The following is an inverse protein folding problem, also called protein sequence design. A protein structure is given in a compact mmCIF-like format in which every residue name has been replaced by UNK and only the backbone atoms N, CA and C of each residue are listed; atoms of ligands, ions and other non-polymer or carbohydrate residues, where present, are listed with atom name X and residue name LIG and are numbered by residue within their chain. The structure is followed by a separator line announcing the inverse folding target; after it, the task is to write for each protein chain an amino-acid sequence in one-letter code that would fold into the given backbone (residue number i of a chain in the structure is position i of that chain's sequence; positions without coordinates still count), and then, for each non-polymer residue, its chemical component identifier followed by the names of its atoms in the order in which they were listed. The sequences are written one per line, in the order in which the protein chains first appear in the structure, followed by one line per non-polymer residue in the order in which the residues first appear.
data_IF_746013708470
#
_entry.id   IF_746013708470
#
_cell.length_a   1.000
_cell.length_b   1.000
_cell.length_c   1.000
_cell.angle_alpha   90.00
_cell.angle_beta   90.00
_cell.angle_gamma   90.00
#
_symmetry.space_group_name_H-M   'P 1'
#
loop_
_entity.id
_entity.type
_entity.pdbx_description
1 polymer ?
#
# COMPACT_ATOMS: atom_id res chain seq x y z
N UNK A 1 -7.19 12.03 -12.38
CA UNK A 1 -6.80 11.72 -11.51
C UNK A 1 -8.34 11.11 -11.17
N UNK A 2 -9.00 10.17 -11.70
CA UNK A 2 -10.16 9.77 -11.05
C UNK A 2 -10.76 9.32 -9.71
N UNK A 3 -11.93 9.67 -9.31
CA UNK A 3 -12.36 9.28 -7.72
C UNK A 3 -12.67 8.14 -7.90
N UNK A 4 -11.94 7.50 -7.33
CA UNK A 4 -11.85 6.17 -6.33
C UNK A 4 -12.87 6.29 -5.44
N UNK A 5 -14.00 5.88 -5.29
CA UNK A 5 -15.00 6.55 -4.41
C UNK A 5 -14.75 5.20 -2.88
N UNK A 6 -13.76 4.05 -2.80
CA UNK A 6 -13.14 3.22 -2.10
C UNK A 6 -11.78 3.40 -1.60
N UNK A 7 -11.35 5.17 -1.82
CA UNK A 7 -10.07 5.18 -1.66
C UNK A 7 -9.56 5.30 -0.51
N UNK A 8 -8.82 4.51 0.01
CA UNK A 8 -8.13 3.94 1.78
C UNK A 8 -7.69 5.19 2.42
N UNK A 9 -7.59 5.62 3.29
CA UNK A 9 -6.59 6.91 3.83
C UNK A 9 -4.94 6.46 3.96
N UNK A 10 -4.55 7.47 3.24
CA UNK A 10 -2.82 7.07 3.52
C UNK A 10 -2.23 6.73 4.55
N UNK A 11 -2.60 7.90 5.21
CA UNK A 11 -2.08 7.78 6.78
C UNK A 11 -2.18 6.62 7.52
N UNK A 12 -3.39 5.67 7.30
CA UNK A 12 -3.59 4.55 7.92
C UNK A 12 -3.03 3.94 7.31
N UNK A 13 -2.69 3.36 6.27
CA UNK A 13 -2.32 2.62 5.33
C UNK A 13 -0.47 2.87 5.53
N UNK A 14 -0.09 3.76 5.65
CA UNK A 14 1.37 4.49 5.84
C UNK A 14 1.70 3.72 7.25
N UNK A 15 0.71 3.60 8.37
CA UNK A 15 0.75 3.90 9.76
C UNK A 15 0.92 2.38 10.12
N UNK A 16 -0.02 1.53 9.53
CA UNK A 16 -0.51 -0.37 9.21
C UNK A 16 1.12 -0.72 8.82
N UNK A 17 2.15 -0.20 7.56
CA UNK A 17 3.30 -0.18 6.91
C UNK A 17 4.07 -0.62 8.21
N UNK A 18 3.78 0.67 8.39
CA UNK A 18 5.26 1.02 9.61
C UNK A 18 5.32 0.28 10.64
N UNK A 19 3.94 -0.34 11.07
CA UNK A 19 4.30 -0.90 12.97
C UNK A 19 4.20 -2.68 12.35
N UNK A 20 4.16 -3.05 10.94
CA UNK A 20 3.92 -4.57 10.62
C UNK A 20 4.98 -4.94 10.39
N UNK A 21 6.25 -4.61 9.81
CA UNK A 21 6.89 -4.14 8.81
C UNK A 21 8.23 -3.41 8.82
N UNK A 22 9.24 -3.51 8.30
CA UNK A 22 10.65 -3.48 8.09
C UNK A 22 10.97 -2.54 6.81
N UNK A 23 11.68 -1.66 6.62
CA UNK A 23 12.64 -1.55 5.18
C UNK A 23 12.92 -2.53 4.60
N UNK A 24 12.94 -2.88 3.15
CA UNK A 24 13.17 -3.97 2.90
C UNK A 24 12.46 -5.44 2.68
N UNK A 25 11.73 -5.06 3.61
CA UNK A 25 9.94 -5.99 3.65
C UNK A 25 9.45 -6.43 2.26
N UNK A 26 9.01 -7.46 2.41
CA UNK A 26 7.97 -7.46 0.96
C UNK A 26 6.64 -7.54 1.78
N UNK A 27 5.77 -7.15 0.74
CA UNK A 27 4.55 -6.90 1.08
C UNK A 27 3.69 -7.36 -0.30
N UNK A 28 2.72 -8.29 -0.17
CA UNK A 28 1.76 -8.61 -1.01
C UNK A 28 0.88 -8.01 -0.85
N UNK A 29 -0.02 -7.39 -1.66
CA UNK A 29 -1.78 -6.80 -2.00
C UNK A 29 -2.14 -7.75 -3.06
N UNK A 30 -3.19 -8.46 -2.77
CA UNK A 30 -3.64 -9.08 -3.81
C UNK A 30 -5.35 -8.20 -4.71
N UNK A 31 -5.36 -7.65 -3.27
CA UNK A 31 -6.42 -6.71 -4.14
C UNK A 31 -6.29 -4.98 -3.92
N UNK A 32 -5.59 -4.89 -4.77
CA UNK A 32 -4.92 -4.01 -4.69
C UNK A 32 -5.79 -2.26 -5.48
N UNK A 33 -6.49 -2.43 -5.93
CA UNK A 33 -7.49 -1.63 -6.44
C UNK A 33 -6.85 0.10 -6.30
N UNK A 34 -7.51 1.07 -5.49
CA UNK A 34 -6.95 2.64 -5.62
C UNK A 34 -5.40 2.19 -5.22
N UNK A 35 -4.41 1.20 -5.14
CA UNK A 35 -2.89 1.50 -4.77
C UNK A 35 -2.54 1.66 -3.92
N UNK A 36 -3.45 2.04 -2.58
CA UNK A 36 -2.92 3.24 -1.62
C UNK A 36 -1.59 2.22 -1.26
N UNK A 37 -1.48 0.77 -0.72
CA UNK A 37 -0.52 0.02 -0.42
C UNK A 37 0.61 -0.28 -0.93
N UNK A 38 0.00 -0.16 -2.72
CA UNK A 38 1.38 -0.26 -3.39
C UNK A 38 2.15 1.45 -3.06
N UNK A 39 1.57 2.69 -2.78
CA UNK A 39 2.09 3.66 -2.97
C UNK A 39 2.98 4.08 -1.69
N UNK A 40 1.94 3.89 -0.53
CA UNK A 40 3.02 3.73 0.81
C UNK A 40 3.70 3.09 1.56
N UNK A 41 3.69 2.01 0.55
CA UNK A 41 4.90 0.43 1.22
C UNK A 41 6.14 1.09 0.22
N UNK A 42 6.06 1.60 -0.65
CA UNK A 42 7.06 1.53 -1.74
C UNK A 42 7.55 3.03 -0.84
N UNK A 43 6.74 3.85 -0.67
CA UNK A 43 7.55 5.67 -0.26
C UNK A 43 8.20 5.72 1.32
N UNK A 44 7.34 4.15 2.16
CA UNK A 44 8.21 3.46 3.43
C UNK A 44 9.87 2.94 2.84
N UNK A 45 9.94 2.50 1.76
CA UNK A 45 11.19 1.23 1.96
C UNK A 45 10.71 0.21 1.73
N UNK A 46 9.59 -0.46 1.52
CA UNK A 46 9.19 -1.50 1.45
C UNK A 46 9.08 -1.64 -0.17
N UNK A 47 9.24 -3.24 -0.39
CA UNK A 47 8.88 -4.28 -2.08
C UNK A 47 7.92 -4.55 -1.93
N UNK A 48 6.86 -3.76 -2.63
CA UNK A 48 5.49 -4.26 -2.90
C UNK A 48 5.07 -5.38 -4.09
N UNK A 49 4.67 -6.33 -4.20
CA UNK A 49 3.70 -6.65 -4.95
C UNK A 49 2.08 -6.55 -4.86
N UNK A 50 1.64 -5.95 -6.44
CA UNK A 50 0.21 -5.34 -6.01
C UNK A 50 -0.48 -6.04 -7.63
N UNK A 51 -1.72 -6.89 -7.07
CA UNK A 51 -2.58 -7.54 -7.86
C UNK A 51 -3.91 -7.01 -7.57
N UNK A 52 -4.36 -6.98 -8.90
CA UNK A 52 -6.18 -6.43 -8.87
C UNK A 52 -6.77 -7.30 -10.40
N UNK A 53 -7.28 -7.61 -10.41
CA UNK A 53 -8.50 -8.20 -12.02
C UNK A 53 -8.95 -7.17 -12.68
#
# INVERSE_FOLDING_TARGET
MHKYFARRPHNVFRYLIEFYTKPGDIILDCFCGGGVTLFEGLATGRKVIAVDI
#
